data_IF_619037086051
#
_entry.id   IF_619037086051
#
_cell.length_a   1.000
_cell.length_b   1.000
_cell.length_c   1.000
_cell.angle_alpha   90.00
_cell.angle_beta   90.00
_cell.angle_gamma   90.00
#
_symmetry.space_group_name_H-M   'P 1'
#
loop_
_entity.id
_entity.type
_entity.pdbx_description
1 polymer ?
#
# COMPACT_ATOMS: atom_id res chain seq x y z
N UNK A 1 -16.80 4.41 -0.09
CA UNK A 1 -15.22 5.13 -0.95
C UNK A 1 -14.49 4.61 -0.08
N UNK A 2 -13.51 3.56 -0.60
CA UNK A 2 -12.44 3.01 -0.11
C UNK A 2 -11.53 4.31 0.49
N UNK A 3 -10.52 4.39 1.55
CA UNK A 3 -9.79 5.44 2.30
C UNK A 3 -8.22 4.60 2.59
N UNK A 4 -7.22 5.48 1.81
CA UNK A 4 -6.13 5.07 2.46
C UNK A 4 -5.83 6.44 3.86
N UNK A 5 -5.22 5.13 4.28
CA UNK A 5 -4.88 6.01 5.75
C UNK A 5 -3.20 5.77 5.95
N UNK A 6 -2.39 6.73 6.15
CA UNK A 6 -0.98 7.04 6.40
C UNK A 6 -0.30 7.69 7.46
N UNK A 7 0.16 6.79 8.32
CA UNK A 7 0.64 7.08 9.61
C UNK A 7 2.53 7.35 9.21
N UNK A 8 3.06 8.62 9.38
CA UNK A 8 4.39 8.67 9.67
C UNK A 8 4.73 8.85 11.26
N UNK A 9 5.91 8.28 11.70
CA UNK A 9 6.17 8.26 13.23
C UNK A 9 7.97 8.36 12.87
N UNK A 10 8.61 7.95 14.46
CA UNK A 10 9.46 8.55 13.80
C UNK A 10 10.39 8.17 15.57
N UNK A 11 11.90 6.94 15.58
CA UNK A 11 11.98 6.89 16.63
C UNK A 11 14.15 7.43 16.49
N UNK A 12 14.28 7.57 17.49
CA UNK A 12 16.00 8.12 17.99
C UNK A 12 16.29 6.44 17.58
N UNK A 13 17.73 6.30 16.78
CA UNK A 13 18.55 5.36 16.75
C UNK A 13 19.15 5.80 17.52
N UNK A 14 19.62 4.87 18.54
CA UNK A 14 20.56 4.71 19.72
C UNK A 14 21.73 3.82 19.87
N UNK A 15 23.26 4.44 19.66
CA UNK A 15 24.39 3.29 19.59
C UNK A 15 24.33 2.56 20.95
N UNK A 16 25.35 1.48 21.23
CA UNK A 16 25.45 1.08 22.14
C UNK A 16 26.38 2.13 23.06
N UNK A 17 26.39 2.38 23.72
CA UNK A 17 26.33 3.62 25.33
C UNK A 17 25.71 4.48 25.05
N UNK A 18 24.39 4.61 24.66
CA UNK A 18 23.09 5.66 23.76
C UNK A 18 23.73 6.75 23.53
N UNK A 19 24.60 6.58 22.42
CA UNK A 19 24.99 7.68 21.66
C UNK A 19 24.04 7.90 20.64
N UNK A 20 23.60 9.05 20.02
CA UNK A 20 22.15 9.60 18.89
C UNK A 20 23.23 9.17 17.96
N UNK A 21 22.83 7.87 17.18
CA UNK A 21 22.89 7.66 15.70
C UNK A 21 21.88 8.30 14.41
N UNK A 22 21.30 9.16 14.88
CA UNK A 22 20.38 9.55 14.11
C UNK A 22 18.76 8.52 14.43
N UNK A 23 17.93 8.75 13.17
CA UNK A 23 16.62 8.42 13.01
C UNK A 23 16.49 7.67 12.43
N UNK A 24 15.62 6.98 12.80
CA UNK A 24 14.58 6.08 12.11
C UNK A 24 12.98 6.31 11.99
N UNK A 25 12.61 5.68 10.54
CA UNK A 25 11.03 6.43 10.35
C UNK A 25 10.19 4.98 10.12
N UNK A 26 9.54 5.63 10.52
CA UNK A 26 8.11 4.59 10.20
C UNK A 26 7.13 4.95 9.43
N UNK A 27 6.36 4.48 8.08
CA UNK A 27 5.54 4.29 7.91
C UNK A 27 4.51 3.10 7.55
N UNK A 28 3.47 3.48 8.42
CA UNK A 28 2.78 2.52 8.36
C UNK A 28 1.17 3.31 7.79
N UNK A 29 0.74 2.19 7.02
CA UNK A 29 -0.79 2.33 5.78
C UNK A 29 -1.17 0.60 5.89
N UNK A 30 -2.52 2.04 5.56
CA UNK A 30 -3.89 0.56 5.79
C UNK A 30 -5.10 1.23 4.56
N UNK A 31 -5.77 0.35 4.01
CA UNK A 31 -7.42 0.61 3.52
C UNK A 31 -8.19 0.10 4.44
N UNK A 32 -9.35 1.12 4.50
CA UNK A 32 -9.96 0.92 4.81
C UNK A 32 -11.46 1.12 3.65
N UNK A 33 -11.81 -0.54 3.40
CA UNK A 33 -12.78 -0.48 2.63
C UNK A 33 -14.58 -0.22 3.28
N UNK A 34 -15.75 0.16 2.26
CA UNK A 34 -16.92 -0.17 2.80
C UNK A 34 -17.00 -1.50 2.58
N UNK A 35 -18.49 -1.90 3.15
CA UNK A 35 -18.84 -3.00 2.79
C UNK A 35 -19.10 -3.89 1.43
N UNK A 36 -19.41 -2.71 1.06
CA UNK A 36 -19.58 -3.34 -0.79
C UNK A 36 -18.40 -3.64 -1.67
N UNK A 37 -17.25 -2.77 -1.45
CA UNK A 37 -16.01 -3.13 -1.56
C UNK A 37 -15.09 -4.13 -1.49
N UNK A 38 -15.52 -4.54 -0.13
CA UNK A 38 -15.06 -5.49 0.86
C UNK A 38 -15.50 -6.89 0.07
N UNK A 39 -17.01 -6.78 -0.07
CA UNK A 39 -17.67 -7.46 -0.86
C UNK A 39 -16.95 -7.93 -2.30
N UNK A 40 -16.55 -7.44 -3.09
CA UNK A 40 -15.92 -7.14 -4.14
C UNK A 40 -15.04 -8.00 -4.27
N UNK A 41 -13.76 -7.76 -3.33
CA UNK A 41 -12.59 -7.98 -2.52
C UNK A 41 -12.89 -9.42 -2.78
N UNK A 42 -13.61 -10.47 -1.68
CA UNK A 42 -14.06 -11.37 -1.17
C UNK A 42 -14.36 -12.47 -3.08
N UNK A 43 -15.91 -11.95 -3.68
CA UNK A 43 -16.20 -12.18 -4.62
C UNK A 43 -15.23 -12.71 -5.83
N UNK A 44 -14.16 -11.68 -5.88
CA UNK A 44 -13.44 -12.13 -6.99
C UNK A 44 -11.77 -12.58 -6.38
N UNK A 45 -11.94 -12.79 -5.03
CA UNK A 45 -10.99 -13.68 -4.79
C UNK A 45 -9.13 -12.50 -4.94
N UNK A 46 -9.59 -11.53 -4.77
CA UNK A 46 -8.68 -10.74 -5.05
C UNK A 46 -7.72 -9.90 -3.95
N UNK A 47 -7.62 -10.99 -2.97
CA UNK A 47 -6.80 -10.35 -1.60
C UNK A 47 -5.61 -10.78 -1.76
N UNK A 48 -5.02 -11.71 -2.75
CA UNK A 48 -3.78 -11.88 -3.19
C UNK A 48 -3.18 -11.29 -4.44
N UNK A 49 -3.94 -10.06 -5.13
CA UNK A 49 -3.56 -9.54 -5.94
C UNK A 49 -2.27 -8.53 -5.81
N UNK A 50 -1.26 -8.14 -6.05
CA UNK A 50 -0.10 -7.82 -5.81
C UNK A 50 -0.24 -6.48 -6.29
N UNK A 51 -0.15 -5.23 -5.29
CA UNK A 51 -0.06 -3.66 -5.58
C UNK A 51 1.09 -2.93 -5.71
N UNK A 52 2.03 -3.33 -4.75
CA UNK A 52 3.43 -3.14 -5.07
C UNK A 52 4.24 -3.81 -5.45
N UNK A 53 5.80 -3.53 -5.54
CA UNK A 53 7.31 -4.25 -5.64
C UNK A 53 8.02 -4.00 -5.20
N UNK A 54 9.21 -4.68 -4.61
CA UNK A 54 10.17 -4.24 -4.35
C UNK A 54 11.19 -4.59 -5.21
N UNK A 55 12.58 -3.58 -5.79
CA UNK A 55 13.37 -4.28 -6.83
C UNK A 55 14.84 -4.62 -6.06
N UNK A 56 15.03 -6.06 -6.07
CA UNK A 56 16.45 -6.36 -5.81
C UNK A 56 17.80 -5.73 -6.28
N UNK A 57 18.68 -6.15 -6.14
CA UNK A 57 20.06 -4.97 -6.61
C UNK A 57 20.28 -6.02 -8.11
N UNK A 58 19.91 -7.13 -8.23
CA UNK A 58 19.78 -7.58 -9.47
C UNK A 58 18.84 -7.41 -10.76
N UNK A 59 17.97 -6.46 -10.00
CA UNK A 59 17.01 -5.86 -11.28
C UNK A 59 15.24 -6.66 -10.51
N UNK A 60 15.67 -8.02 -9.96
CA UNK A 60 14.30 -8.96 -9.81
C UNK A 60 13.15 -7.93 -9.29
N UNK A 61 11.86 -8.13 -9.52
CA UNK A 61 10.79 -7.36 -8.84
C UNK A 61 10.52 -8.14 -8.70
N UNK A 62 10.11 -8.49 -6.72
CA UNK A 62 9.20 -9.20 -5.82
C UNK A 62 7.80 -8.38 -5.27
N UNK A 63 7.23 -9.40 -5.17
CA UNK A 63 5.70 -8.70 -4.72
C UNK A 63 5.92 -8.44 -3.15
N UNK A 64 5.63 -6.96 -3.07
CA UNK A 64 5.62 -6.18 -1.70
C UNK A 64 4.75 -6.42 -0.89
N UNK A 65 3.47 -5.55 -1.42
CA UNK A 65 2.16 -5.37 -1.03
C UNK A 65 1.46 -6.18 -1.73
N UNK A 66 -0.16 -6.56 -0.94
CA UNK A 66 -1.37 -6.92 -1.84
C UNK A 66 -2.42 -6.47 -0.98
N UNK A 67 -3.69 -6.43 -1.85
CA UNK A 67 -4.94 -6.38 -0.75
C UNK A 67 -4.96 -6.62 0.56
N UNK A 68 -4.65 -7.60 0.77
CA UNK A 68 -5.18 -8.51 1.64
C UNK A 68 -3.84 -7.42 2.39
N UNK A 69 -2.92 -7.40 2.35
CA UNK A 69 -2.08 -7.05 3.35
C UNK A 69 -2.50 -5.77 3.83
N UNK A 70 -2.93 -4.76 2.69
CA UNK A 70 -3.53 -3.60 3.22
C UNK A 70 -4.55 -3.45 3.75
N UNK A 71 -5.41 -4.16 3.76
CA UNK A 71 -6.73 -4.28 4.98
C UNK A 71 -6.19 -4.32 6.27
N UNK A 72 -5.05 -5.38 5.91
CA UNK A 72 -4.59 -5.86 7.72
C UNK A 72 -3.28 -4.86 8.00
N UNK A 73 -2.87 -3.80 7.47
CA UNK A 73 -2.15 -2.64 8.02
C UNK A 73 -0.95 -3.33 7.74
N UNK A 74 0.39 -2.72 7.23
CA UNK A 74 1.77 -3.06 6.91
C UNK A 74 2.32 -1.72 7.74
N UNK A 75 3.66 -1.83 7.94
CA UNK A 75 4.33 -1.08 8.63
C UNK A 75 5.88 -1.23 8.91
N UNK A 76 6.10 -0.10 7.49
CA UNK A 76 8.16 0.16 7.31
C UNK A 76 8.70 0.57 7.94
N UNK A 77 9.78 0.63 8.13
CA UNK A 77 11.57 0.93 9.01
C UNK A 77 11.90 1.28 8.11
N UNK A 78 12.31 2.57 8.37
CA UNK A 78 13.33 2.87 6.76
C UNK A 78 14.71 4.02 7.65
N UNK A 79 15.86 4.00 7.30
CA UNK A 79 16.43 4.77 7.65
C UNK A 79 16.71 6.35 7.53
N UNK A 80 16.14 6.46 6.39
CA UNK A 80 16.00 8.03 5.09
C UNK A 80 14.78 8.43 5.38
N UNK A 81 14.55 9.45 5.20
CA UNK A 81 13.52 9.74 5.20
C UNK A 81 12.62 9.95 3.21
N UNK A 82 13.86 10.20 2.89
CA UNK A 82 13.71 10.36 1.26
C UNK A 82 12.94 8.58 0.67
N UNK A 83 13.37 7.50 1.67
CA UNK A 83 12.93 6.55 0.80
C UNK A 83 11.61 6.48 1.55
N UNK A 84 11.25 6.89 2.52
CA UNK A 84 9.82 6.84 3.51
C UNK A 84 8.85 7.83 2.36
N UNK A 85 9.25 8.85 1.80
CA UNK A 85 8.67 9.73 0.97
C UNK A 85 8.18 8.94 -0.72
N UNK A 86 9.27 7.79 -0.91
CA UNK A 86 9.48 7.70 -2.42
C UNK A 86 8.63 6.40 -1.80
N UNK A 87 8.40 5.53 -0.66
CA UNK A 87 7.54 4.53 -0.11
C UNK A 87 5.93 4.83 -0.03
N UNK A 88 5.92 6.40 0.49
CA UNK A 88 4.51 6.92 0.41
C UNK A 88 3.80 7.19 -0.72
N UNK A 89 4.92 7.92 -2.04
CA UNK A 89 3.95 7.84 -3.01
C UNK A 89 3.86 6.68 -3.84
N UNK A 90 4.71 5.38 -4.04
CA UNK A 90 4.53 3.92 -4.32
C UNK A 90 3.03 3.58 -4.13
N UNK A 91 2.78 3.85 -1.99
CA UNK A 91 1.88 3.25 -1.74
C UNK A 91 0.28 3.90 -2.48
N UNK A 92 0.68 5.56 -2.12
CA UNK A 92 -0.92 6.40 -3.19
C UNK A 92 -0.50 5.88 -4.47
N UNK A 93 -0.11 5.62 -5.29
CA UNK A 93 -0.34 5.27 -6.77
C UNK A 93 -0.68 3.90 -6.74
N UNK A 94 -0.44 3.12 -6.40
CA UNK A 94 -1.04 1.67 -5.86
C UNK A 94 -2.62 1.74 -5.70
N UNK A 95 -2.98 2.74 -4.75
CA UNK A 95 -4.47 2.45 -4.26
C UNK A 95 -4.73 3.22 -5.35
N UNK A 96 -4.39 4.07 -6.13
CA UNK A 96 -5.27 4.86 -7.07
C UNK A 96 -5.34 3.36 -8.03
N UNK A 97 -4.78 2.87 -8.41
CA UNK A 97 -5.01 1.73 -9.60
C UNK A 97 -6.17 0.53 -8.53
N UNK A 98 -5.76 0.31 -7.23
CA UNK A 98 -7.01 -0.47 -6.61
C UNK A 98 -7.72 0.26 -6.30
N UNK A 99 -8.09 1.66 -6.33
CA UNK A 99 -9.61 2.11 -6.65
C UNK A 99 -10.21 1.85 -8.17
N UNK A 100 -9.80 2.18 -8.96
CA UNK A 100 -10.01 1.64 -10.68
C UNK A 100 -10.05 -0.23 -10.37
N UNK A 101 -9.61 -1.15 -9.95
CA UNK A 101 -9.74 -2.19 -9.80
C UNK A 101 -11.53 -2.74 -9.09
N UNK A 102 -11.46 -2.22 -8.28
CA UNK A 102 -12.98 -1.95 -7.49
C UNK A 102 -14.10 -1.11 -7.88
N UNK A 103 -13.55 -0.72 -8.97
CA UNK A 103 -15.02 0.25 -9.95
C UNK A 103 -15.17 -0.54 -10.72
N UNK A 104 -13.79 -1.05 -11.48
CA UNK A 104 -14.29 -2.75 -12.60
C UNK A 104 -14.67 -3.59 -11.66
N UNK A 105 -14.39 -3.94 -10.87
CA UNK A 105 -15.07 -5.07 -10.75
C UNK A 105 -16.80 -4.80 -9.80
N UNK A 106 -17.15 -4.04 -9.91
CA UNK A 106 -18.10 -3.38 -9.69
C UNK A 106 -19.49 -3.47 -10.80
N UNK A 107 -18.84 -3.31 -11.81
CA UNK A 107 -19.45 -3.03 -13.25
C UNK A 107 -19.86 -3.94 -14.16
N UNK A 108 -19.08 -5.46 -13.65
CA UNK A 108 -19.24 -6.89 -14.07
C UNK A 108 -21.02 -7.59 -13.86
N UNK A 109 -21.34 -7.44 -14.68
CA UNK A 109 -23.19 -7.95 -15.25
C UNK A 109 -23.75 -6.79 -15.98
N UNK A 110 -23.54 -5.72 -15.89
CA UNK A 110 -24.01 -5.09 -16.65
C UNK A 110 -23.01 -3.95 -17.60
N UNK A 111 -23.70 -3.05 -18.81
CA UNK A 111 -23.13 -2.82 -20.57
C UNK A 111 -22.83 -1.48 -19.39
N UNK A 112 -21.40 -1.12 -19.90
CA UNK A 112 -20.33 0.14 -20.38
C UNK A 112 -20.46 0.75 -21.47
N UNK A 113 -21.16 2.12 -21.78
CA UNK A 113 -21.45 2.49 -22.94
C UNK A 113 -19.99 3.98 -22.66
N UNK A 114 -19.09 3.78 -23.78
CA UNK A 114 -18.26 4.37 -23.86
C UNK A 114 -18.57 5.86 -25.01
N UNK A 115 -18.58 6.95 -24.97
CA UNK A 115 -18.99 7.62 -25.64
C UNK A 115 -17.35 8.73 -26.27
N UNK A 116 -17.18 8.95 -27.55
CA UNK A 116 -15.97 9.24 -28.46
C UNK A 116 -16.60 10.70 -29.02
#
# INVERSE_FOLDING_TARGET
>A
NMKLIIKRDQKARKGMFGSHKGMTFLLSYRVELTSEEKALVEKYKAGDCTLTYTTRSDGTRLPKDTISSLMQSVTEEVEDITILLNNEEIIKDACKNFKTLLEVMATFGGEEVIEF
#
